data_IF_901582388791
#
_entry.id   IF_901582388791
#
_cell.length_a   1.000
_cell.length_b   1.000
_cell.length_c   1.000
_cell.angle_alpha   90.00
_cell.angle_beta   90.00
_cell.angle_gamma   90.00
#
_symmetry.space_group_name_H-M   'P 1'
#
loop_
_entity.id
_entity.type
_entity.pdbx_description
1 polymer ?
#
# COMPACT_ATOMS: atom_id res chain seq x y z
N UNK A 1 -36.81 57.13 3.22
CA UNK A 1 -37.53 56.22 2.01
C UNK A 1 -36.53 55.92 1.65
N UNK A 2 -36.38 54.31 1.89
CA UNK A 2 -35.40 53.19 1.37
C UNK A 2 -34.44 53.60 0.30
N UNK A 3 -32.77 53.13 0.47
CA UNK A 3 -32.36 52.47 -0.67
C UNK A 3 -31.14 51.72 0.52
N UNK A 4 -31.46 50.16 0.02
CA UNK A 4 -30.13 49.34 0.59
C UNK A 4 -29.19 49.14 -0.48
N UNK A 5 -28.09 48.39 0.33
CA UNK A 5 -26.96 47.67 -0.35
C UNK A 5 -26.82 47.17 -1.79
N UNK A 6 -25.35 47.09 -2.11
CA UNK A 6 -25.44 45.92 -2.75
C UNK A 6 -23.55 46.18 -2.80
N UNK A 7 -22.48 45.94 -1.75
CA UNK A 7 -21.21 45.60 -2.31
C UNK A 7 -20.93 44.43 -3.05
N UNK A 8 -20.79 44.28 -4.23
CA UNK A 8 -20.28 43.70 -5.75
C UNK A 8 -18.61 43.65 -5.27
N UNK A 9 -17.92 42.71 -5.02
CA UNK A 9 -16.64 42.39 -4.73
C UNK A 9 -15.95 42.23 -6.27
N UNK A 10 -15.24 43.20 -6.75
CA UNK A 10 -14.53 42.80 -7.67
C UNK A 10 -13.15 41.86 -7.25
N UNK A 11 -12.83 40.78 -7.38
CA UNK A 11 -11.81 40.02 -7.27
C UNK A 11 -11.63 38.96 -8.82
N UNK A 12 -11.22 39.11 -9.82
CA UNK A 12 -11.10 38.37 -10.67
C UNK A 12 -9.58 38.19 -11.28
N UNK A 13 -9.41 36.82 -12.08
CA UNK A 13 -7.70 36.97 -12.12
C UNK A 13 -6.49 36.69 -11.09
N UNK A 14 -5.94 35.66 -10.31
CA UNK A 14 -4.94 35.20 -10.08
C UNK A 14 -5.06 33.78 -10.12
N UNK A 15 -4.88 33.39 -11.80
CA UNK A 15 -4.89 32.03 -12.70
C UNK A 15 -3.20 31.68 -12.79
N UNK A 16 -2.38 31.51 -11.84
CA UNK A 16 -0.98 30.88 -12.37
C UNK A 16 -0.88 30.20 -11.69
N UNK A 17 -0.22 29.26 -12.28
CA UNK A 17 0.45 28.06 -11.65
C UNK A 17 -0.26 27.36 -10.56
N UNK A 18 -1.29 26.48 -10.09
CA UNK A 18 -1.67 25.77 -8.86
C UNK A 18 -0.18 24.70 -9.04
N UNK A 19 0.80 24.38 -8.79
CA UNK A 19 1.72 22.84 -8.66
C UNK A 19 1.26 21.75 -8.72
N UNK A 20 1.85 21.12 -9.26
CA UNK A 20 1.46 19.58 -9.16
C UNK A 20 1.92 18.71 -7.95
N UNK A 21 1.91 19.36 -6.59
CA UNK A 21 2.09 19.06 -5.61
C UNK A 21 1.15 18.09 -4.61
N UNK A 22 0.94 17.40 -5.05
CA UNK A 22 0.14 16.12 -4.36
C UNK A 22 0.59 15.95 -2.88
N UNK A 23 0.40 17.26 -1.91
CA UNK A 23 0.38 16.34 -0.38
C UNK A 23 -0.94 15.64 -0.28
N UNK A 24 -0.17 14.41 0.69
CA UNK A 24 -1.11 13.10 0.37
C UNK A 24 -2.18 13.85 1.83
N UNK A 25 -3.71 13.72 1.38
CA UNK A 25 -4.55 13.78 2.24
C UNK A 25 -4.16 12.84 3.51
N UNK A 26 -4.23 14.21 4.68
CA UNK A 26 -4.13 13.02 6.25
C UNK A 26 -5.26 12.23 6.72
N UNK A 27 -6.24 12.64 6.13
CA UNK A 27 -6.67 10.80 6.01
C UNK A 27 -6.71 9.12 5.46
N UNK A 28 -5.58 9.68 4.54
CA UNK A 28 -4.79 8.23 4.10
C UNK A 28 -3.44 7.54 5.02
N UNK A 29 -4.25 6.29 5.25
CA UNK A 29 -3.48 5.72 6.21
C UNK A 29 -2.35 5.07 5.31
N UNK A 30 -1.08 5.97 5.78
CA UNK A 30 0.46 4.88 5.50
C UNK A 30 0.38 4.34 5.72
N UNK A 31 1.21 3.05 5.28
CA UNK A 31 1.68 2.27 5.46
C UNK A 31 3.43 2.89 6.00
N UNK A 32 3.23 3.35 7.05
CA UNK A 32 4.79 3.92 7.13
C UNK A 32 5.92 2.64 7.44
N UNK A 33 6.80 2.81 6.93
CA UNK A 33 8.16 2.05 7.14
C UNK A 33 8.22 2.16 9.34
N UNK A 34 8.30 3.11 9.35
CA UNK A 34 8.26 3.66 10.91
C UNK A 34 7.59 2.50 11.73
N UNK A 35 7.28 1.36 11.47
CA UNK A 35 6.90 0.00 12.87
C UNK A 35 8.44 0.15 12.88
N UNK A 36 9.35 0.64 14.03
CA UNK A 36 10.02 0.53 14.57
C UNK A 36 10.76 -0.74 14.64
N UNK A 37 9.74 -1.65 15.15
CA UNK A 37 9.88 -3.05 15.01
C UNK A 37 9.05 -3.98 14.64
N UNK A 38 9.47 -5.46 14.16
CA UNK A 38 8.35 -6.22 14.07
C UNK A 38 8.93 -7.70 15.13
N UNK A 39 8.06 -8.41 15.70
CA UNK A 39 8.51 -9.03 16.32
C UNK A 39 7.81 -10.55 16.01
N UNK A 40 8.24 -11.72 16.10
CA UNK A 40 7.49 -13.59 16.65
C UNK A 40 7.52 -13.39 18.15
N UNK A 41 6.66 -14.21 18.65
CA UNK A 41 6.26 -14.77 20.20
C UNK A 41 5.87 -16.03 20.33
N UNK A 42 6.41 -16.93 21.38
CA UNK A 42 5.62 -18.12 21.92
C UNK A 42 5.00 -17.57 23.22
N UNK A 43 4.32 -17.06 23.82
CA UNK A 43 3.90 -16.84 24.83
C UNK A 43 3.45 -18.46 25.62
N UNK A 44 4.02 -18.44 27.05
CA UNK A 44 4.04 -18.92 28.36
C UNK A 44 2.81 -18.29 29.42
N UNK A 45 1.47 -18.81 29.57
CA UNK A 45 0.66 -17.78 30.54
C UNK A 45 0.72 -18.55 31.56
N UNK A 46 0.29 -18.57 32.97
CA UNK A 46 0.02 -18.81 33.99
C UNK A 46 -0.86 -18.82 34.75
N UNK A 47 -1.09 -19.49 35.66
CA UNK A 47 -2.29 -18.78 36.60
C UNK A 47 -2.21 -17.52 37.21
N UNK A 48 -2.67 -16.72 36.98
CA UNK A 48 -2.79 -15.19 37.67
C UNK A 48 -2.11 -14.63 36.77
N UNK A 49 -1.43 -14.09 35.28
CA UNK A 49 -1.25 -13.84 34.69
C UNK A 49 -2.37 -13.35 33.75
N UNK A 50 -1.91 -11.84 33.03
CA UNK A 50 -3.16 -11.33 32.41
C UNK A 50 -4.04 -11.94 30.94
N UNK A 51 -4.97 -11.68 31.29
CA UNK A 51 -5.92 -12.70 29.91
C UNK A 51 -5.31 -14.06 29.63
N UNK A 52 -4.91 -15.05 30.72
CA UNK A 52 -4.84 -15.79 30.92
C UNK A 52 -6.36 -16.60 29.88
N UNK A 53 -5.52 -17.59 29.12
CA UNK A 53 -6.31 -18.55 28.37
C UNK A 53 -7.29 -19.46 30.02
N UNK A 54 -8.95 -20.07 29.93
CA UNK A 54 -9.33 -20.72 30.57
C UNK A 54 -8.52 -22.23 31.04
N UNK A 55 -7.77 -22.55 29.63
CA UNK A 55 -7.17 -24.19 29.82
C UNK A 55 -5.87 -23.99 30.60
N UNK A 56 -5.59 -23.05 31.28
CA UNK A 56 -4.36 -22.67 31.39
C UNK A 56 -3.98 -22.53 32.94
N UNK A 57 -3.41 -23.50 33.92
CA UNK A 57 -3.54 -23.81 34.72
C UNK A 57 -2.24 -24.10 35.79
N UNK A 58 -1.50 -24.02 34.81
CA UNK A 58 0.11 -24.12 35.08
C UNK A 58 0.40 -23.35 36.23
N UNK A 59 1.10 -23.46 37.34
CA UNK A 59 1.53 -22.15 38.42
C UNK A 59 2.93 -21.72 37.43
N UNK A 60 2.99 -20.27 37.99
CA UNK A 60 4.42 -19.56 37.01
C UNK A 60 5.57 -19.82 37.29
N UNK A 61 6.05 -21.08 38.23
CA UNK A 61 7.41 -21.81 37.94
C UNK A 61 7.31 -22.77 37.02
N UNK A 62 5.98 -23.04 36.91
CA UNK A 62 5.72 -24.23 35.65
C UNK A 62 5.79 -23.41 34.25
N UNK A 63 5.18 -22.55 35.11
CA UNK A 63 5.59 -21.86 33.06
C UNK A 63 6.80 -21.27 32.57
N UNK A 64 7.62 -20.55 33.14
CA UNK A 64 9.04 -20.52 33.45
C UNK A 64 9.79 -21.78 32.91
N UNK A 65 9.57 -23.18 33.49
CA UNK A 65 10.61 -23.96 33.24
C UNK A 65 9.89 -24.46 31.35
N UNK A 66 8.60 -24.11 31.31
CA UNK A 66 8.16 -24.67 30.14
C UNK A 66 8.75 -23.74 29.12
N UNK A 67 8.83 -22.29 29.16
CA UNK A 67 9.51 -21.46 28.54
C UNK A 67 11.15 -21.74 28.41
N UNK A 68 11.68 -21.75 29.34
CA UNK A 68 13.42 -22.16 29.28
C UNK A 68 13.46 -23.42 28.66
N UNK A 69 12.43 -24.70 28.11
CA UNK A 69 12.45 -25.36 27.77
C UNK A 69 12.47 -25.49 26.12
N UNK A 70 11.10 -24.76 25.76
CA UNK A 70 10.86 -24.06 24.15
C UNK A 70 12.05 -23.40 23.97
N UNK A 71 12.34 -22.75 24.65
CA UNK A 71 13.49 -21.67 24.31
C UNK A 71 14.51 -22.22 23.91
N UNK A 72 15.07 -23.57 24.28
CA UNK A 72 16.49 -24.30 23.98
C UNK A 72 15.76 -25.07 22.63
N UNK A 73 14.89 -25.30 22.53
CA UNK A 73 14.70 -25.88 21.10
C UNK A 73 14.68 -25.15 19.94
N UNK A 74 14.31 -23.71 20.01
CA UNK A 74 14.34 -23.03 19.16
C UNK A 74 15.47 -22.20 18.98
N UNK A 75 16.56 -22.22 20.09
CA UNK A 75 17.50 -21.53 19.78
C UNK A 75 18.73 -23.03 19.39
N UNK A 76 18.31 -24.22 19.01
CA UNK A 76 18.80 -25.11 18.77
C UNK A 76 18.36 -25.46 17.19
N UNK A 77 17.21 -25.20 16.95
CA UNK A 77 17.18 -25.07 15.47
C UNK A 77 16.02 -23.76 15.10
N UNK A 78 16.29 -22.82 14.92
CA UNK A 78 15.84 -21.32 14.95
C UNK A 78 14.34 -21.61 13.42
N UNK A 79 14.54 -22.64 12.86
CA UNK A 79 13.67 -22.73 11.42
C UNK A 79 12.26 -23.74 12.52
N UNK A 80 12.28 -24.07 13.50
CA UNK A 80 11.10 -24.45 14.43
C UNK A 80 9.88 -23.64 15.26
N UNK A 81 10.50 -21.88 15.22
CA UNK A 81 10.32 -21.57 16.02
C UNK A 81 8.57 -21.12 15.32
N UNK A 82 7.95 -20.96 14.05
CA UNK A 82 6.60 -21.26 13.21
C UNK A 82 5.95 -22.30 14.20
N UNK A 83 6.36 -23.31 13.95
CA UNK A 83 6.25 -24.64 14.25
C UNK A 83 5.44 -24.36 15.89
N UNK A 84 6.43 -24.19 16.60
CA UNK A 84 6.51 -24.44 18.14
C UNK A 84 5.83 -23.09 18.46
N UNK A 85 5.72 -22.11 18.17
CA UNK A 85 4.79 -21.03 18.48
C UNK A 85 3.03 -21.47 18.08
N UNK A 86 2.94 -22.39 16.88
CA UNK A 86 1.65 -22.47 16.68
C UNK A 86 0.98 -23.53 17.64
N UNK A 87 1.66 -24.53 18.08
CA UNK A 87 1.66 -25.86 18.90
C UNK A 87 1.50 -25.22 20.18
N UNK A 88 1.92 -24.54 21.05
CA UNK A 88 2.55 -24.33 22.24
C UNK A 88 2.15 -22.97 23.15
N UNK A 89 2.06 -22.00 22.23
CA UNK A 89 1.43 -20.55 22.45
C UNK A 89 0.57 -20.67 23.46
N UNK A 90 0.55 -19.76 24.37
CA UNK A 90 -1.13 -19.44 24.85
C UNK A 90 -1.31 -18.23 24.29
N UNK A 91 -0.82 -17.43 23.82
CA UNK A 91 -1.52 -16.14 23.30
C UNK A 91 -2.28 -16.39 21.50
N UNK A 92 -2.66 -15.09 21.60
CA UNK A 92 -3.82 -15.06 19.94
C UNK A 92 -3.02 -15.20 19.08
N UNK A 93 -1.48 -14.47 18.71
CA UNK A 93 -0.81 -15.26 18.11
C UNK A 93 -0.26 -16.43 17.19
N UNK A 94 -0.83 -17.27 18.04
CA UNK A 94 -0.66 -18.76 17.74
C UNK A 94 -1.44 -19.05 16.94
N UNK A 95 -2.45 -18.45 16.10
CA UNK A 95 -2.95 -18.67 15.26
C UNK A 95 -2.24 -18.42 14.09
N UNK A 96 -1.51 -17.48 14.10
CA UNK A 96 -0.22 -16.81 13.13
C UNK A 96 1.21 -16.86 13.58
N UNK A 97 1.30 -18.26 13.59
CA UNK A 97 2.37 -18.93 14.05
C UNK A 97 3.43 -18.08 14.77
N UNK A 98 2.52 -16.95 15.48
CA UNK A 98 3.62 -16.83 16.98
C UNK A 98 3.90 -14.76 16.28
N UNK A 99 3.17 -15.10 15.17
CA UNK A 99 3.64 -13.29 14.66
C UNK A 99 2.71 -12.32 14.75
N UNK A 100 3.28 -11.29 15.42
CA UNK A 100 2.66 -9.97 15.89
C UNK A 100 2.62 -8.99 14.93
N UNK A 101 3.24 -9.22 13.40
CA UNK A 101 3.05 -7.99 12.71
C UNK A 101 4.17 -6.70 13.44
N UNK A 102 4.18 -5.88 12.84
CA UNK A 102 5.29 -4.29 12.59
C UNK A 102 4.99 -3.69 14.41
N UNK A 103 5.07 -3.05 14.69
CA UNK A 103 4.64 -2.39 16.19
C UNK A 103 6.00 -1.11 16.39
N UNK A 104 5.26 0.20 16.69
CA UNK A 104 6.16 1.28 16.82
C UNK A 104 6.04 1.24 18.48
N UNK A 105 7.37 2.28 19.16
CA UNK A 105 7.64 2.18 20.27
C UNK A 105 6.63 2.30 21.15
N UNK A 106 6.18 1.59 22.85
CA UNK A 106 5.25 2.00 23.31
C UNK A 106 4.23 1.53 23.29
N UNK A 107 4.19 0.58 22.09
CA UNK A 107 3.11 -0.49 21.74
C UNK A 107 2.89 -1.89 22.18
N UNK A 108 4.06 -2.04 22.40
CA UNK A 108 4.24 -3.58 23.77
C UNK A 108 4.34 -3.50 24.80
N UNK A 109 4.28 -4.23 25.72
CA UNK A 109 4.65 -4.21 27.28
C UNK A 109 6.28 -4.06 27.27
N UNK A 110 6.78 -3.10 28.23
CA UNK A 110 8.19 -2.35 27.95
C UNK A 110 9.26 -3.60 28.22
N UNK A 111 9.03 -4.77 29.15
CA UNK A 111 10.09 -5.60 28.68
C UNK A 111 10.17 -6.07 27.55
N UNK A 112 8.99 -7.05 27.07
CA UNK A 112 8.89 -7.26 25.87
C UNK A 112 9.62 -6.75 24.36
N UNK A 113 9.10 -5.39 24.61
CA UNK A 113 9.75 -4.23 23.67
C UNK A 113 11.43 -3.97 23.78
N UNK A 114 11.88 -3.61 25.10
CA UNK A 114 12.87 -3.91 25.77
C UNK A 114 14.57 -5.27 25.27
N UNK A 115 13.46 -6.10 25.11
CA UNK A 115 13.85 -7.59 24.31
C UNK A 115 14.13 -7.13 23.03
N UNK A 116 13.43 -7.05 22.05
CA UNK A 116 13.27 -6.98 20.61
C UNK A 116 14.04 -6.11 20.48
N UNK A 117 14.25 -4.79 20.99
CA UNK A 117 15.13 -3.97 20.75
C UNK A 117 16.86 -3.88 20.95
N UNK A 118 16.94 -5.07 21.54
CA UNK A 118 18.43 -5.63 21.78
C UNK A 118 18.77 -6.29 20.97
N UNK A 119 18.24 -6.86 19.73
CA UNK A 119 17.84 -7.98 18.70
C UNK A 119 18.35 -7.70 17.65
N UNK A 120 19.58 -8.38 16.83
CA UNK A 120 19.48 -8.08 15.22
C UNK A 120 18.15 -8.82 14.99
N UNK A 121 17.68 -8.43 13.42
CA UNK A 121 16.76 -9.06 12.91
C UNK A 121 16.85 -10.42 12.67
N UNK A 122 16.07 -11.59 12.79
CA UNK A 122 16.10 -12.50 12.59
C UNK A 122 16.75 -13.46 13.98
N UNK A 123 17.53 -12.62 14.72
CA UNK A 123 17.49 -12.95 16.10
C UNK A 123 16.65 -13.69 17.06
N UNK A 124 16.77 -14.56 17.91
CA UNK A 124 16.37 -14.92 18.75
C UNK A 124 16.74 -14.18 20.31
N UNK A 125 16.00 -13.69 21.53
CA UNK A 125 16.26 -13.39 22.53
C UNK A 125 16.65 -14.56 23.72
N UNK A 126 17.94 -14.53 23.95
CA UNK A 126 18.50 -15.93 24.37
C UNK A 126 18.16 -16.42 26.05
N UNK A 127 16.89 -15.38 26.53
CA UNK A 127 16.23 -15.53 28.10
C UNK A 127 14.59 -15.53 27.66
N UNK A 128 13.94 -15.85 28.20
CA UNK A 128 12.18 -15.93 28.33
C UNK A 128 12.23 -14.44 28.80
N UNK A 129 11.19 -13.69 28.29
CA UNK A 129 11.00 -12.26 28.96
C UNK A 129 9.81 -12.72 29.86
N UNK A 130 10.00 -11.90 30.32
CA UNK A 130 8.51 -12.05 31.46
C UNK A 130 7.69 -10.33 31.59
N UNK A 131 6.39 -10.77 31.12
CA UNK A 131 5.63 -9.42 31.50
C UNK A 131 4.21 -10.10 31.92
N UNK A 132 3.53 -9.20 32.40
CA UNK A 132 1.75 -9.21 32.96
C UNK A 132 1.11 -10.35 32.21
N UNK A 133 1.26 -10.84 31.04
CA UNK A 133 0.81 -11.70 30.09
C UNK A 133 1.35 -13.30 30.28
N UNK A 134 2.63 -13.42 31.11
CA UNK A 134 3.34 -14.62 31.22
C UNK A 134 4.92 -14.45 30.71
N UNK A 135 5.53 -15.48 30.35
CA UNK A 135 6.97 -15.60 29.39
C UNK A 135 6.63 -15.94 27.99
N UNK A 136 7.62 -14.57 27.63
CA UNK A 136 7.82 -14.57 25.99
C UNK A 136 9.47 -15.43 25.68
N UNK A 137 9.02 -16.29 24.52
CA UNK A 137 10.34 -16.34 23.60
C UNK A 137 9.80 -15.02 22.93
N UNK A 138 11.55 -14.93 22.62
CA UNK A 138 11.26 -13.44 21.12
C UNK A 138 11.65 -13.71 20.58
N UNK A 139 11.96 -13.35 19.15
CA UNK A 139 12.19 -13.22 17.99
C UNK A 139 12.04 -11.82 17.46
N UNK A 140 13.54 -11.54 17.10
CA UNK A 140 13.42 -10.04 15.94
C UNK A 140 12.57 -10.38 14.41
N UNK A 141 11.59 -9.87 13.83
CA UNK A 141 11.75 -10.02 12.41
C UNK A 141 11.81 -9.12 11.94
N UNK A 142 12.41 -8.58 10.23
CA UNK A 142 12.94 -7.43 10.18
C UNK A 142 11.16 -6.52 9.62
N UNK A 143 11.43 -5.53 10.18
CA UNK A 143 10.71 -4.28 9.57
C UNK A 143 10.82 -4.45 7.94
N UNK A 144 10.29 -5.39 6.99
CA UNK A 144 10.72 -5.32 5.66
C UNK A 144 9.04 -4.79 5.26
N UNK A 145 9.02 -3.95 4.56
CA UNK A 145 7.64 -3.47 4.57
C UNK A 145 7.24 -4.48 3.11
N UNK A 146 6.19 -5.21 3.44
CA UNK A 146 5.38 -6.00 2.44
C UNK A 146 5.52 -5.81 1.01
N UNK A 147 5.03 -4.54 0.66
CA UNK A 147 4.73 -3.54 -0.24
C UNK A 147 5.54 -2.31 -0.55
N UNK A 148 6.07 -2.22 -1.26
CA UNK A 148 7.13 -1.14 -1.82
C UNK A 148 6.49 -0.61 -2.64
N UNK A 149 6.07 0.79 -3.06
CA UNK A 149 5.88 1.70 -4.06
C UNK A 149 6.92 2.46 -5.07
N UNK A 150 7.28 2.67 -6.06
CA UNK A 150 7.85 3.17 -6.37
C UNK A 150 8.11 4.00 -7.81
N UNK A 151 8.22 5.18 -8.30
CA UNK A 151 8.56 5.94 -9.54
C UNK A 151 10.36 5.68 -9.85
N UNK A 152 9.93 5.17 -11.49
CA UNK A 152 11.23 5.06 -11.98
C UNK A 152 11.91 6.19 -13.45
N UNK A 153 13.02 6.09 -13.19
CA UNK A 153 13.26 6.84 -14.82
C UNK A 153 14.31 5.82 -15.16
N UNK A 154 13.47 5.54 -16.19
CA UNK A 154 13.99 3.52 -16.60
C UNK A 154 14.61 3.93 -18.22
N UNK A 155 15.66 3.66 -18.25
CA UNK A 155 16.67 3.63 -19.90
C UNK A 155 16.52 1.87 -19.75
N UNK A 156 15.80 1.21 -21.05
CA UNK A 156 15.97 -0.05 -21.20
C UNK A 156 17.01 -0.48 -22.04
N UNK A 157 17.50 -1.45 -22.74
CA UNK A 157 18.51 -1.60 -23.93
C UNK A 157 17.66 -2.95 -25.06
N UNK A 158 18.69 -3.05 -25.63
CA UNK A 158 18.06 -4.53 -27.09
C UNK A 158 18.11 -5.47 -26.23
N UNK A 159 19.58 -5.95 -25.16
CA UNK A 159 19.64 -6.87 -24.41
C UNK A 159 18.53 -7.54 -22.97
N UNK A 160 17.53 -6.37 -22.75
CA UNK A 160 16.50 -6.76 -21.82
C UNK A 160 16.20 -7.74 -21.49
N UNK A 161 15.99 -8.44 -20.13
CA UNK A 161 15.49 -10.13 -19.67
C UNK A 161 13.46 -9.66 -19.93
N UNK A 162 13.13 -8.19 -19.03
CA UNK A 162 11.78 -8.32 -19.01
C UNK A 162 11.69 -7.03 -19.65
N UNK A 163 10.61 -7.02 -20.65
CA UNK A 163 9.90 -6.08 -21.24
C UNK A 163 8.75 -5.58 -20.56
N UNK A 164 8.72 -4.14 -20.20
CA UNK A 164 7.62 -3.48 -19.29
C UNK A 164 6.79 -3.27 -20.31
N UNK A 165 5.12 -3.40 -20.10
CA UNK A 165 3.92 -3.03 -21.39
C UNK A 165 3.56 -1.64 -21.05
N UNK A 166 4.46 -1.10 -20.41
CA UNK A 166 4.33 0.61 -20.45
C UNK A 166 5.49 1.19 -21.04
N UNK A 167 6.31 0.54 -21.55
CA UNK A 167 7.43 1.08 -22.27
C UNK A 167 6.98 1.41 -23.50
N UNK A 168 6.67 2.47 -24.48
CA UNK A 168 6.59 3.09 -25.56
C UNK A 168 7.35 2.06 -26.33
N UNK A 169 6.44 1.21 -27.43
CA UNK A 169 6.96 -0.06 -28.31
C UNK A 169 7.83 1.07 -29.58
N UNK A 170 7.97 1.76 -29.30
CA UNK A 170 8.64 2.73 -30.57
C UNK A 170 10.05 3.05 -30.60
N UNK A 171 10.82 2.08 -31.13
CA UNK A 171 11.83 2.03 -32.18
C UNK A 171 13.06 2.29 -31.54
N UNK A 172 13.51 3.53 -30.64
CA UNK A 172 14.80 4.18 -30.26
C UNK A 172 15.60 3.20 -29.27
N UNK A 173 14.90 2.44 -28.28
CA UNK A 173 15.56 2.02 -26.98
C UNK A 173 15.78 0.62 -27.10
N UNK A 174 15.20 0.61 -28.18
CA UNK A 174 15.07 -1.28 -28.60
C UNK A 174 16.39 -1.98 -29.54
N UNK A 175 17.33 -0.24 -29.79
CA UNK A 175 18.16 -0.67 -30.49
C UNK A 175 19.73 -0.25 -30.03
N UNK A 176 19.59 0.57 -28.86
CA UNK A 176 21.12 1.13 -28.33
C UNK A 176 21.41 -0.09 -27.52
N UNK A 177 22.89 -0.36 -27.07
CA UNK A 177 23.45 -0.99 -26.43
C UNK A 177 22.99 -0.74 -24.64
N UNK A 178 23.48 -1.89 -24.26
CA UNK A 178 23.74 -2.27 -22.58
C UNK A 178 24.55 -0.60 -22.06
N UNK A 179 25.73 -0.22 -22.69
CA UNK A 179 26.84 0.46 -22.43
C UNK A 179 25.98 2.09 -22.63
N UNK A 180 25.25 2.02 -24.15
CA UNK A 180 24.29 3.45 -24.20
C UNK A 180 23.55 4.10 -23.31
N UNK A 181 22.51 2.72 -22.47
CA UNK A 181 21.60 2.85 -22.07
C UNK A 181 21.89 2.92 -20.06
N UNK A 182 23.27 2.88 -19.86
CA UNK A 182 24.05 2.83 -18.87
C UNK A 182 25.09 4.06 -18.79
N UNK A 183 25.16 4.35 -19.36
CA UNK A 183 26.07 5.75 -19.53
C UNK A 183 24.69 7.17 -19.56
N UNK A 184 23.79 6.87 -20.47
CA UNK A 184 22.61 7.95 -19.84
C UNK A 184 21.73 7.78 -19.42
N UNK A 185 21.84 6.49 -18.29
CA UNK A 185 21.58 6.82 -16.95
C UNK A 185 22.58 7.14 -15.99
N UNK A 186 23.71 6.82 -16.21
CA UNK A 186 24.95 7.99 -14.94
C UNK A 186 24.86 9.23 -15.37
N UNK A 187 24.91 9.74 -16.57
CA UNK A 187 25.09 11.20 -17.03
C UNK A 187 23.92 11.60 -16.63
N UNK A 188 22.27 11.05 -16.14
CA UNK A 188 21.18 12.25 -15.84
C UNK A 188 20.95 11.85 -14.20
N UNK A 189 21.74 10.78 -13.16
CA UNK A 189 21.70 10.48 -12.28
C UNK A 189 21.99 11.58 -11.44
N UNK A 190 23.11 12.41 -11.53
CA UNK A 190 23.62 13.24 -10.53
C UNK A 190 22.69 14.55 -10.79
N UNK A 191 21.87 14.56 -11.95
CA UNK A 191 20.85 15.91 -11.93
C UNK A 191 19.52 15.83 -11.18
N UNK A 192 19.17 14.64 -10.35
CA UNK A 192 17.94 13.61 -10.50
C UNK A 192 17.85 13.92 -9.01
N UNK A 193 17.03 14.64 -8.36
CA UNK A 193 16.20 15.41 -7.28
C UNK A 193 14.67 14.43 -6.85
N UNK A 194 14.66 14.73 -5.52
CA UNK A 194 13.29 14.30 -5.28
C UNK A 194 12.02 15.35 -6.21
N UNK A 195 12.39 16.56 -6.15
CA UNK A 195 11.15 17.47 -6.61
C UNK A 195 10.94 17.74 -8.21
N UNK A 196 12.61 17.34 -8.65
CA UNK A 196 12.56 17.47 -10.16
C UNK A 196 12.37 15.88 -11.18
N UNK A 197 12.33 14.73 -10.22
CA UNK A 197 11.83 13.48 -10.83
C UNK A 197 10.97 13.08 -12.00
N UNK A 198 9.53 13.66 -11.65
CA UNK A 198 8.76 13.70 -12.65
C UNK A 198 8.94 14.42 -13.76
N UNK A 199 9.29 15.29 -14.11
CA UNK A 199 9.79 16.21 -15.00
C UNK A 199 10.60 15.24 -15.53
N UNK A 200 11.75 14.92 -15.03
CA UNK A 200 13.13 14.34 -15.49
C UNK A 200 12.13 12.76 -16.14
N UNK A 201 11.08 12.00 -15.74
CA UNK A 201 10.68 11.14 -16.11
C UNK A 201 10.18 11.08 -17.81
N UNK A 202 9.58 12.54 -17.50
CA UNK A 202 8.53 13.41 -19.07
C UNK A 202 9.45 13.49 -19.75
N UNK A 203 10.89 13.87 -19.59
CA UNK A 203 11.47 14.22 -20.55
C UNK A 203 12.12 12.69 -20.89
N UNK A 204 13.08 12.11 -19.98
CA UNK A 204 14.40 11.03 -20.30
C UNK A 204 13.63 9.74 -20.43
N UNK A 205 12.47 9.14 -19.52
CA UNK A 205 12.88 7.83 -19.29
C UNK A 205 11.58 7.83 -20.46
N UNK A 206 12.54 5.93 -20.86
CA UNK A 206 11.36 5.15 -21.72
C UNK A 206 9.73 4.60 -21.32
N UNK A 207 9.88 4.75 -19.59
CA UNK A 207 8.58 4.65 -18.85
C UNK A 207 7.76 5.76 -18.64
N UNK A 208 7.83 6.94 -19.71
CA UNK A 208 7.02 7.88 -19.72
C UNK A 208 5.47 7.81 -19.95
N UNK A 209 4.97 6.94 -20.49
CA UNK A 209 3.29 6.37 -20.84
C UNK A 209 2.77 6.65 -19.92
N UNK A 210 3.47 6.08 -18.64
CA UNK A 210 2.88 5.77 -16.89
C UNK A 210 3.14 6.91 -15.89
N UNK A 211 4.16 7.80 -16.70
CA UNK A 211 5.08 8.95 -15.64
C UNK A 211 5.42 7.86 -14.77
N UNK A 212 6.39 7.25 -15.33
CA UNK A 212 7.34 6.50 -14.12
C UNK A 212 7.01 5.08 -13.23
N UNK A 213 5.55 4.89 -13.32
CA UNK A 213 4.77 4.81 -12.35
C UNK A 213 4.51 3.25 -12.28
N UNK A 214 6.21 2.58 -11.95
CA UNK A 214 6.05 1.74 -11.68
C UNK A 214 4.86 0.68 -10.63
N UNK A 215 4.15 1.74 -9.42
CA UNK A 215 3.35 0.94 -8.91
C UNK A 215 3.71 0.26 -7.63
N UNK A 216 2.48 -0.65 -6.94
CA UNK A 216 3.28 -1.27 -5.91
C UNK A 216 3.77 -2.91 -6.31
N UNK A 217 4.64 -3.31 -5.67
CA UNK A 217 5.56 -4.38 -5.63
C UNK A 217 5.58 -4.90 -4.52
N UNK A 218 6.17 -5.90 -4.40
CA UNK A 218 6.24 -7.19 -3.48
C UNK A 218 7.55 -7.98 -2.86
N UNK A 219 8.35 -7.86 -2.53
CA UNK A 219 9.62 -8.85 -2.22
C UNK A 219 9.23 -10.30 -2.60
N UNK A 220 10.02 -11.24 -3.14
CA UNK A 220 10.06 -12.18 -2.80
C UNK A 220 8.99 -12.80 -4.50
N UNK A 221 8.42 -11.72 -4.90
CA UNK A 221 7.20 -12.07 -6.20
C UNK A 221 8.02 -12.30 -7.59
N UNK A 222 9.20 -11.98 -7.65
CA UNK A 222 9.94 -12.33 -8.92
C UNK A 222 11.19 -11.11 -9.09
N UNK A 223 12.29 -11.46 -9.72
CA UNK A 223 13.66 -11.02 -9.74
C UNK A 223 13.48 -9.86 -9.66
N UNK A 224 13.08 -9.24 -10.71
CA UNK A 224 12.99 -7.46 -10.78
C UNK A 224 12.06 -6.72 -9.95
N UNK A 225 11.48 -7.46 -9.14
CA UNK A 225 10.71 -7.01 -7.75
C UNK A 225 11.90 -6.76 -6.92
N UNK A 226 13.00 -8.32 -6.75
CA UNK A 226 13.47 -8.08 -5.89
C UNK A 226 14.72 -7.45 -5.73
N UNK A 227 15.30 -6.80 -6.98
CA UNK A 227 15.86 -5.98 -7.33
C UNK A 227 15.57 -4.44 -7.04
N UNK A 228 14.03 -3.81 -8.00
CA UNK A 228 13.46 -2.53 -7.03
C UNK A 228 13.20 -2.79 -5.60
N UNK A 229 12.78 -3.75 -4.71
CA UNK A 229 12.95 -4.02 -3.59
C UNK A 229 14.38 -3.69 -2.10
N UNK A 230 14.84 -3.97 -3.35
CA UNK A 230 16.25 -3.86 -2.42
C UNK A 230 16.87 -2.67 -2.63
N UNK A 231 16.68 -2.12 -3.86
CA UNK A 231 16.92 -0.41 -4.13
C UNK A 231 16.66 0.20 -3.19
N UNK A 232 15.02 -0.08 -3.01
CA UNK A 232 14.66 1.26 -2.16
C UNK A 232 14.34 0.83 -0.66
N UNK A 233 15.02 -0.34 -0.29
CA UNK A 233 14.40 -0.34 1.07
C UNK A 233 15.45 0.00 2.11
N UNK A 234 16.31 1.07 1.45
CA UNK A 234 17.31 1.55 2.39
C UNK A 234 17.13 3.13 2.18
N UNK A 235 16.21 3.65 1.31
CA UNK A 235 16.09 4.99 0.95
C UNK A 235 14.76 5.49 2.17
N UNK A 236 15.14 6.59 2.41
CA UNK A 236 13.38 7.39 2.79
C UNK A 236 12.55 7.43 2.16
N UNK A 237 11.35 7.74 2.47
CA UNK A 237 10.60 7.81 1.60
C UNK A 237 10.70 9.59 1.56
N UNK A 238 10.59 9.36 -0.44
CA UNK A 238 10.84 10.36 -1.35
C UNK A 238 12.40 10.36 -1.75
N UNK A 239 12.88 10.02 -1.19
CA UNK A 239 14.56 9.32 -1.36
C UNK A 239 14.55 9.04 -2.67
N UNK A 240 15.69 9.54 -3.62
CA UNK A 240 15.83 8.87 -5.03
C UNK A 240 17.46 7.56 -4.59
N UNK A 241 17.59 6.78 -5.56
CA UNK A 241 18.84 6.20 -5.65
C UNK A 241 19.79 6.50 -6.53
N UNK A 242 20.92 5.64 -6.69
CA UNK A 242 22.07 5.90 -7.53
C UNK A 242 20.88 4.95 -8.83
N UNK A 243 21.96 4.61 -9.95
CA UNK A 243 21.50 4.05 -11.18
C UNK A 243 21.64 3.01 -10.46
N UNK A 244 20.58 1.86 -11.14
CA UNK A 244 20.36 0.56 -11.06
C UNK A 244 20.40 -0.34 -12.16
N UNK A 245 21.06 -1.19 -11.70
CA UNK A 245 20.98 -2.21 -13.12
C UNK A 245 19.64 -2.99 -12.83
N UNK A 246 18.42 -3.07 -13.60
CA UNK A 246 17.58 -4.36 -13.50
C UNK A 246 17.27 -5.34 -14.87
N UNK A 247 15.88 -6.03 -14.64
CA UNK A 247 15.84 -6.95 -16.14
C UNK A 247 15.18 -6.24 -16.77
N UNK A 248 14.83 -4.75 -16.92
CA UNK A 248 14.76 -4.04 -17.62
C UNK A 248 15.19 -3.06 -17.72
N UNK A 249 16.36 -3.10 -17.48
CA UNK A 249 17.19 -2.16 -18.01
C UNK A 249 17.64 -0.89 -17.01
N UNK A 250 18.36 -0.01 -17.00
CA UNK A 250 19.08 1.04 -15.91
C UNK A 250 18.21 1.66 -15.32
N UNK A 251 17.54 1.82 -14.36
CA UNK A 251 16.71 2.60 -13.92
C UNK A 251 17.44 3.74 -12.81
N UNK A 252 16.96 4.79 -12.26
CA UNK A 252 17.29 5.81 -11.15
C UNK A 252 15.24 5.53 -10.68
N UNK A 253 15.68 5.26 -9.21
CA UNK A 253 14.08 4.93 -8.93
C UNK A 253 14.13 5.95 -7.63
N UNK A 254 13.05 6.66 -7.43
CA UNK A 254 11.98 7.55 -6.22
C UNK A 254 11.18 6.32 -5.62
N UNK A 255 11.53 6.46 -4.00
CA UNK A 255 10.81 5.66 -2.93
C UNK A 255 9.77 6.19 -2.94
N UNK A 256 8.35 5.94 -3.24
CA UNK A 256 7.02 6.67 -2.76
C UNK A 256 6.36 5.92 -1.40
N UNK A 257 5.94 6.75 -0.88
CA UNK A 257 4.96 6.12 0.38
C UNK A 257 4.07 5.11 -0.53
N UNK A 258 3.31 4.04 0.50
CA UNK A 258 2.41 2.81 0.22
C UNK A 258 0.98 3.97 1.10
N UNK A 259 0.24 4.11 0.24
CA UNK A 259 -1.09 4.74 0.66
C UNK A 259 -2.30 3.59 0.43
N UNK A 260 -3.18 3.66 1.33
CA UNK A 260 -4.59 2.81 1.25
C UNK A 260 -5.64 4.08 1.22
N UNK A 261 -6.11 3.65 0.77
CA UNK A 261 -7.65 4.55 0.70
C UNK A 261 -8.60 3.33 0.75
N UNK A 262 -9.89 3.73 0.95
CA UNK A 262 -11.12 3.04 1.25
C UNK A 262 -12.41 3.72 0.26
N UNK A 263 -12.43 3.81 -0.70
CA UNK A 263 -13.66 3.82 -1.41
C UNK A 263 -15.25 2.86 -0.91
N UNK A 264 -16.46 3.85 -1.35
CA UNK A 264 -17.65 2.99 -1.74
C UNK A 264 -17.80 3.33 -2.99
N UNK A 265 -18.15 2.23 -3.99
CA UNK A 265 -18.42 2.62 -5.37
C UNK A 265 -19.58 2.02 -6.64
N UNK A 266 -20.27 2.71 -7.40
CA UNK A 266 -21.41 2.02 -7.67
C UNK A 266 -20.73 2.16 -9.46
N UNK A 267 -20.42 1.18 -10.15
CA UNK A 267 -19.82 0.51 -11.51
C UNK A 267 -21.45 0.74 -12.18
N UNK A 268 -21.20 1.08 -13.04
CA UNK A 268 -22.15 1.07 -14.23
C UNK A 268 -21.21 0.41 -15.28
N UNK A 269 -21.12 -0.79 -15.99
CA UNK A 269 -20.32 -1.19 -16.90
C UNK A 269 -21.42 -1.37 -18.32
N UNK A 270 -20.38 -1.64 -19.63
CA UNK A 270 -20.88 -1.25 -20.77
C UNK A 270 -20.59 -2.85 -21.61
N UNK A 271 -21.08 -3.50 -22.31
CA UNK A 271 -20.78 -4.60 -23.28
C UNK A 271 -19.76 -4.93 -23.56
N UNK A 272 -18.87 -3.49 -23.49
CA UNK A 272 -17.09 -3.53 -24.36
C UNK A 272 -16.36 -3.17 -23.17
N UNK A 273 -16.57 -2.89 -21.92
CA UNK A 273 -15.49 -2.36 -20.42
C UNK A 273 -15.17 -4.07 -20.37
N UNK A 274 -13.77 -3.65 -19.61
CA UNK A 274 -13.49 -4.47 -19.05
C UNK A 274 -13.69 -5.16 -18.11
N UNK A 275 -13.48 -6.36 -17.98
CA UNK A 275 -14.18 -7.47 -17.22
C UNK A 275 -15.41 -7.39 -16.75
N UNK A 276 -16.01 -6.06 -17.33
CA UNK A 276 -17.88 -6.49 -17.33
C UNK A 276 -18.38 -7.55 -17.55
N UNK A 277 -19.56 -7.83 -16.40
CA UNK A 277 -20.00 -9.35 -15.88
C UNK A 277 -20.78 -9.88 -17.04
N UNK A 278 -21.00 -10.71 -17.52
CA UNK A 278 -21.28 -11.49 -18.25
C UNK A 278 -22.93 -11.03 -19.05
N UNK A 279 -23.67 -11.04 -18.34
CA UNK A 279 -25.36 -10.18 -18.27
C UNK A 279 -25.47 -8.82 -18.72
N UNK A 280 -24.46 -8.22 -18.75
CA UNK A 280 -24.33 -6.64 -19.24
C UNK A 280 -24.24 -6.22 -20.46
N UNK A 281 -25.36 -6.20 -20.72
CA UNK A 281 -25.60 -6.15 -22.27
C UNK A 281 -25.98 -4.83 -23.05
N UNK A 282 -26.30 -3.84 -22.78
CA UNK A 282 -26.27 -2.68 -22.37
C UNK A 282 -24.86 -1.71 -22.90
N UNK A 283 -25.15 -0.93 -24.04
CA UNK A 283 -24.17 -0.08 -25.00
C UNK A 283 -23.65 0.97 -23.90
N UNK A 284 -22.50 1.42 -24.19
CA UNK A 284 -21.78 2.40 -23.73
C UNK A 284 -22.38 3.91 -23.16
N UNK A 285 -23.53 4.58 -24.38
CA UNK A 285 -24.12 5.22 -24.42
C UNK A 285 -25.48 5.35 -23.22
N UNK A 286 -25.80 3.79 -23.05
CA UNK A 286 -26.69 3.44 -21.99
C UNK A 286 -26.14 3.60 -20.87
N UNK A 287 -24.64 2.94 -20.55
CA UNK A 287 -24.21 3.01 -19.53
C UNK A 287 -23.91 4.00 -19.22
N UNK A 288 -23.80 5.62 -19.58
CA UNK A 288 -23.15 6.91 -19.40
C UNK A 288 -24.35 7.08 -18.94
N UNK A 289 -25.65 7.44 -19.93
CA UNK A 289 -26.92 7.99 -19.32
C UNK A 289 -27.32 7.51 -18.24
N UNK A 290 -27.51 5.93 -17.56
CA UNK A 290 -27.71 5.49 -16.26
C UNK A 290 -26.86 5.65 -14.92
N UNK A 291 -25.58 5.82 -15.23
CA UNK A 291 -24.54 6.41 -14.22
C UNK A 291 -24.73 7.95 -14.38
N UNK A 292 -25.39 8.63 -14.74
CA UNK A 292 -25.62 10.11 -14.77
C UNK A 292 -26.54 10.33 -14.07
N UNK A 293 -27.57 9.20 -14.46
CA UNK A 293 -29.18 9.44 -13.56
C UNK A 293 -28.75 8.75 -11.99
N UNK A 294 -28.02 7.93 -11.69
CA UNK A 294 -27.34 7.33 -10.31
C UNK A 294 -26.76 8.50 -9.35
N UNK A 295 -25.65 9.10 -10.54
CA UNK A 295 -24.91 9.84 -10.14
C UNK A 295 -25.80 10.88 -9.43
N UNK A 296 -26.59 11.75 -10.13
CA UNK A 296 -27.56 12.99 -9.23
C UNK A 296 -28.47 12.59 -8.72
N UNK A 297 -28.88 11.18 -8.42
CA UNK A 297 -30.06 10.88 -7.32
C UNK A 297 -29.64 10.48 -6.05
N UNK A 298 -27.79 9.93 -5.91
CA UNK A 298 -26.98 9.50 -4.68
C UNK A 298 -26.58 11.51 -4.56
N UNK A 299 -26.33 12.07 -5.50
CA UNK A 299 -25.73 14.19 -5.13
C UNK A 299 -27.25 14.61 -4.29
N UNK A 300 -28.66 14.19 -4.70
CA UNK A 300 -29.51 14.84 -4.32
C UNK A 300 -30.15 14.22 -2.77
N UNK A 301 -29.49 12.91 -2.33
CA UNK A 301 -29.56 12.08 -1.42
C UNK A 301 -28.11 11.20 -1.31
N UNK A 302 -27.18 11.69 -0.32
CA UNK A 302 -26.13 10.97 -0.15
C UNK A 302 -26.57 9.27 1.00
N UNK A 303 -27.38 9.72 1.47
CA UNK A 303 -27.90 8.46 2.18
C UNK A 303 -28.43 6.85 1.35
N UNK A 304 -28.75 7.69 0.26
CA UNK A 304 -29.30 6.26 -0.78
C UNK A 304 -28.02 5.87 -1.47
N UNK A 305 -27.00 5.98 -1.14
CA UNK A 305 -25.93 5.52 -1.94
C UNK A 305 -25.88 3.76 -1.79
N UNK A 306 -25.89 3.34 -0.52
CA UNK A 306 -25.56 2.19 -0.56
C UNK A 306 -27.01 0.97 -0.98
N UNK A 307 -27.99 1.72 -1.12
CA UNK A 307 -28.94 1.18 -1.73
C UNK A 307 -29.08 1.25 -3.00
N UNK A 308 -28.51 1.99 -3.61
CA UNK A 308 -28.24 2.32 -5.54
C UNK A 308 -27.48 1.63 -5.40
N UNK A 309 -26.28 1.47 -4.73
CA UNK A 309 -25.30 0.46 -5.42
C UNK A 309 -25.26 -1.09 -5.10
N UNK A 310 -26.70 -1.70 -4.45
CA UNK A 310 -27.24 -2.56 -4.01
C UNK A 310 -28.15 -3.23 -5.18
N UNK A 311 -28.15 -2.03 -5.97
CA UNK A 311 -29.32 -2.06 -6.67
C UNK A 311 -28.78 -2.08 -8.19
N UNK A 312 -28.16 -1.29 -8.48
CA UNK A 312 -27.54 -1.10 -9.90
C UNK A 312 -25.89 -1.53 -10.40
N UNK A 313 -25.10 -1.35 -9.10
CA UNK A 313 -23.67 -1.59 -9.13
C UNK A 313 -23.37 -2.94 -9.83
N UNK A 314 -22.43 -2.65 -10.67
CA UNK A 314 -22.27 -3.83 -11.58
C UNK A 314 -20.75 -4.52 -11.00
N UNK A 315 -20.45 -3.73 -9.64
CA UNK A 315 -19.30 -3.97 -8.86
C UNK A 315 -19.54 -5.66 -8.24
N UNK A 316 -18.04 -5.84 -8.29
CA UNK A 316 -18.78 -7.29 -6.99
C UNK A 316 -18.33 -6.84 -5.77
N UNK A 317 -18.44 -5.61 -5.30
CA UNK A 317 -18.86 -5.35 -4.04
C UNK A 317 -20.55 -4.93 -3.69
N UNK A 318 -21.04 -4.86 -4.97
CA UNK A 318 -22.81 -3.97 -4.74
C UNK A 318 -23.15 -4.72 -3.93
N UNK A 319 -23.20 -5.89 -3.37
CA UNK A 319 -24.15 -6.61 -2.63
C UNK A 319 -23.74 -5.68 -0.91
N UNK A 320 -22.15 -5.46 -0.80
CA UNK A 320 -22.13 -3.91 0.38
C UNK A 320 -22.53 -2.91 0.44
N UNK A 321 -23.38 -2.41 -0.56
CA UNK A 321 -23.69 -0.97 -0.69
C UNK A 321 -22.61 -0.79 -1.34
N UNK A 322 -21.87 -1.14 -1.84
CA UNK A 322 -20.37 -0.73 -2.71
C UNK A 322 -19.22 -0.19 -2.38
N UNK A 323 -19.51 -0.75 -1.00
CA UNK A 323 -18.04 -0.40 0.50
C UNK A 323 -16.79 -1.38 -0.59
N UNK A 324 -15.80 -0.74 -0.97
CA UNK A 324 -14.51 -1.77 -1.45
C UNK A 324 -13.74 -1.63 0.21
N UNK A 325 -13.29 -3.21 0.47
CA UNK A 325 -11.80 -3.03 1.13
C UNK A 325 -10.81 -1.90 0.79
N UNK A 326 -10.28 -1.62 1.94
CA UNK A 326 -9.03 -0.53 1.64
C UNK A 326 -8.10 -0.71 0.68
N UNK A 327 -7.66 -0.36 -0.72
CA UNK A 327 -7.09 -0.79 -1.62
C UNK A 327 -5.87 0.43 -1.33
N UNK A 328 -4.45 -0.59 -2.11
CA UNK A 328 -3.52 0.78 -2.36
C UNK A 328 -3.35 1.66 -3.43
N UNK A 329 -3.12 2.95 -3.01
CA UNK A 329 -3.25 3.43 -4.51
C UNK A 329 -1.87 2.61 -5.55
N UNK A 330 -2.30 3.12 -7.22
CA UNK A 330 -1.87 2.85 -8.18
C UNK A 330 -2.08 0.71 -8.02
N UNK A 331 -3.32 0.60 -7.37
CA UNK A 331 -3.86 -0.57 -7.86
C UNK A 331 -5.48 -0.71 -8.85
N UNK A 332 -5.70 0.95 -8.77
CA UNK A 332 -7.28 1.19 -9.49
C UNK A 332 -6.35 1.40 -10.69
N UNK A 333 -7.61 1.79 -12.07
CA UNK A 333 -7.79 2.62 -12.93
C UNK A 333 -7.56 4.10 -12.90
N UNK A 334 -6.74 4.38 -13.86
CA UNK A 334 -5.82 5.36 -13.36
C UNK A 334 -6.69 6.90 -13.00
N UNK A 335 -7.36 6.78 -13.95
CA UNK A 335 -9.08 7.96 -14.00
C UNK A 335 -9.88 7.37 -12.79
N UNK A 336 -9.91 6.29 -12.00
CA UNK A 336 -10.44 6.59 -10.52
C UNK A 336 -9.40 7.32 -10.14
N UNK A 337 -8.32 7.10 -9.77
CA UNK A 337 -7.52 6.95 -8.75
C UNK A 337 -7.68 8.68 -8.62
N UNK A 338 -7.23 9.95 -10.06
CA UNK A 338 -6.88 10.86 -10.09
C UNK A 338 -7.97 11.72 -9.45
N UNK A 339 -9.27 10.79 -9.29
CA UNK A 339 -10.41 11.66 -9.04
C UNK A 339 -10.65 11.26 -8.03
N UNK A 340 -10.75 9.92 -7.08
CA UNK A 340 -10.44 9.79 -5.75
C UNK A 340 -9.08 10.61 -5.00
N UNK A 341 -8.42 10.94 -5.38
CA UNK A 341 -6.90 11.81 -4.78
C UNK A 341 -7.36 13.18 -4.72
N UNK A 342 -8.34 13.99 -4.96
CA UNK A 342 -9.23 15.05 -4.87
C UNK A 342 -10.44 15.24 -4.20
N UNK A 343 -10.79 13.93 -4.16
CA UNK A 343 -12.21 13.69 -3.29
C UNK A 343 -11.58 13.88 -1.70
N UNK A 344 -12.35 14.37 -1.01
CA UNK A 344 -12.30 14.77 0.18
C UNK A 344 -13.07 13.87 1.35
N UNK A 345 -12.68 12.96 2.74
CA UNK A 345 -13.29 11.97 3.34
C UNK A 345 -14.82 12.48 3.07
N UNK A 346 -15.79 11.36 2.95
CA UNK A 346 -17.40 11.36 2.92
C UNK A 346 -17.90 12.24 1.33
N UNK A 347 -16.84 12.46 0.48
CA UNK A 347 -17.76 13.45 -0.83
C UNK A 347 -17.58 12.18 -1.87
N UNK A 348 -18.23 12.69 -2.50
CA UNK A 348 -18.67 12.27 -3.67
C UNK A 348 -18.11 12.84 -5.01
N UNK A 349 -17.77 11.68 -6.43
CA UNK A 349 -17.89 12.50 -7.59
C UNK A 349 -19.22 13.18 -7.60
N UNK A 350 -18.89 14.39 -8.15
CA UNK A 350 -19.84 15.16 -8.58
C UNK A 350 -20.06 14.71 -10.60
N UNK A 351 -19.65 13.80 -10.80
CA UNK A 351 -19.74 13.34 -12.76
C UNK A 351 -19.44 11.93 -12.52
N UNK A 352 -19.99 11.19 -12.83
CA UNK A 352 -19.44 9.70 -13.24
C UNK A 352 -18.22 9.64 -13.85
N UNK A 353 -17.31 9.10 -13.13
CA UNK A 353 -16.08 8.83 -13.64
C UNK A 353 -15.56 7.18 -14.71
N UNK A 354 -15.25 7.91 -16.08
CA UNK A 354 -15.26 6.56 -17.17
C UNK A 354 -13.36 6.08 -17.05
N UNK A 355 -13.46 5.39 -16.84
CA UNK A 355 -12.60 3.92 -16.91
C UNK A 355 -12.78 2.82 -17.84
N UNK A 356 -11.43 2.15 -18.14
CA UNK A 356 -11.88 0.66 -19.51
C UNK A 356 -12.95 -0.16 -18.34
N UNK A 357 -12.91 0.28 -17.23
CA UNK A 357 -13.95 -1.04 -16.79
C UNK A 357 -15.74 -0.42 -16.60
N UNK A 358 -15.63 0.66 -17.17
CA UNK A 358 -16.76 1.46 -17.32
C UNK A 358 -17.29 2.70 -16.37
N UNK A 359 -18.24 2.97 -16.12
CA UNK A 359 -18.54 4.59 -15.18
C UNK A 359 -18.38 4.42 -13.69
N UNK A 360 -17.39 4.85 -13.03
CA UNK A 360 -18.20 4.93 -11.59
C UNK A 360 -18.31 6.07 -10.70
N UNK A 361 -19.56 5.50 -10.27
CA UNK A 361 -19.40 6.91 -9.10
C UNK A 361 -18.75 6.61 -7.43
N UNK A 362 -17.95 7.32 -6.84
CA UNK A 362 -17.13 6.90 -5.63
C UNK A 362 -17.55 8.05 -4.75
N UNK A 363 -17.64 7.72 -3.88
CA UNK A 363 -17.32 8.06 -2.31
C UNK A 363 -16.10 7.98 -1.91
N UNK A 364 -15.22 8.54 -1.44
CA UNK A 364 -14.35 8.62 -0.56
C UNK A 364 -14.59 8.30 0.67
N UNK A 365 -14.15 7.13 1.30
CA UNK A 365 -14.01 6.71 2.55
C UNK A 365 -13.35 7.22 3.84
N UNK A 366 -13.41 6.96 4.87
CA UNK A 366 -12.46 7.10 5.98
C UNK A 366 -11.64 5.47 6.05
N UNK A 367 -10.63 5.16 6.81
CA UNK A 367 -10.16 3.77 7.16
C UNK A 367 -10.23 3.70 8.11
N UNK A 368 -10.50 4.37 9.12
CA UNK A 368 -10.99 4.30 10.46
C UNK A 368 -11.51 2.82 11.09
#
# INVERSE_FOLDING_TARGET
>A
MKARIIWVAFLWLAMSHAAWGTTPDQSDQYFPIHKTYAASHILISYFGADKRPEHVHRNKAEAKARAEELLAKVLADPSSFERIAAAESDGPSAANDGYLGGFNRGSMAPAFEKAVRKLEDGAIFHKPVKTGFGYHIVRRNSVTPKHFCARIILFTHKDIAVHLKSVAATGAHLRRSPEEAKALAEALAPKVTADNFETLVTEHSDFRAVNGRFGIFHRGKNALANTMAQAVDALPYDGVSGVVETQAGYAIIKRLKVYKRATSDILISHISAQGAPTQVTRSRAEAEALAREINQKVLADPASFEALAREHSDGIFAFRGGSQLPWFRDTKFSAYERVVETLQVGALTTEPVETPGGFFIVRRESLD
#
